data_IF_712941386479
#
_entry.id   IF_712941386479
#
_cell.length_a   1.000
_cell.length_b   1.000
_cell.length_c   1.000
_cell.angle_alpha   90.00
_cell.angle_beta   90.00
_cell.angle_gamma   90.00
#
_symmetry.space_group_name_H-M   'P 1'
#
loop_
_entity.id
_entity.type
_entity.pdbx_description
1 polymer ?
#
# COMPACT_ATOMS: atom_id res chain seq x y z
N UNK A 1 -11.60 5.92 9.03
CA UNK A 1 -12.11 5.64 10.09
C UNK A 1 -11.05 4.92 10.82
N UNK A 2 -11.64 4.65 11.86
CA UNK A 2 -10.47 4.13 12.39
C UNK A 2 -11.34 3.18 13.54
N UNK A 3 -10.85 1.74 13.32
CA UNK A 3 -11.61 0.58 13.94
C UNK A 3 -10.63 0.33 15.27
N UNK A 4 -11.20 -0.15 16.42
CA UNK A 4 -10.49 -0.68 17.74
C UNK A 4 -10.63 -2.08 17.66
N UNK A 5 -9.66 -2.72 18.32
CA UNK A 5 -9.47 -3.82 19.16
C UNK A 5 -10.44 -3.64 20.09
N UNK A 6 -11.24 -4.74 21.00
CA UNK A 6 -11.73 -4.64 22.34
C UNK A 6 -10.94 -3.73 23.24
N UNK A 7 -9.85 -4.50 23.18
CA UNK A 7 -9.00 -4.14 24.45
C UNK A 7 -7.30 -3.79 23.81
N UNK A 8 -7.20 -2.42 23.25
CA UNK A 8 -5.93 -1.74 22.90
C UNK A 8 -5.05 -1.68 24.03
N UNK A 9 -3.53 -2.98 24.07
CA UNK A 9 -2.93 -2.41 25.03
C UNK A 9 -2.11 -1.45 24.41
N UNK A 10 -0.96 -1.48 25.67
CA UNK A 10 -0.16 0.02 24.99
C UNK A 10 0.92 -0.95 23.97
N UNK A 11 1.38 0.34 23.16
CA UNK A 11 1.60 0.53 21.88
C UNK A 11 1.29 -0.97 20.98
N UNK A 12 -0.41 -0.23 20.93
CA UNK A 12 -0.84 -1.37 19.60
C UNK A 12 -0.69 -1.01 18.61
N UNK A 13 -0.22 -1.91 17.31
CA UNK A 13 0.33 -1.24 15.97
C UNK A 13 -1.34 -0.55 15.36
N UNK A 14 -1.19 -0.26 14.36
CA UNK A 14 -1.35 0.48 13.53
C UNK A 14 -1.37 -0.07 12.03
N UNK A 15 -2.40 -0.80 11.35
CA UNK A 15 -2.35 -1.32 9.75
C UNK A 15 -3.45 -0.22 9.49
N UNK A 16 -2.97 0.09 8.45
CA UNK A 16 -3.34 1.66 7.90
C UNK A 16 -3.52 1.17 6.42
N UNK A 17 -4.63 1.73 5.93
CA UNK A 17 -5.70 0.52 4.46
C UNK A 17 -5.62 1.83 3.27
N UNK A 18 -5.53 1.76 2.73
CA UNK A 18 -5.70 2.63 1.22
C UNK A 18 -6.54 1.69 0.47
N UNK A 19 -7.79 2.44 -0.05
CA UNK A 19 -8.57 1.68 -1.40
C UNK A 19 -8.04 1.43 -2.81
N UNK A 20 -8.55 1.02 -3.29
CA UNK A 20 -8.35 0.94 -5.04
C UNK A 20 -9.65 1.23 -5.90
N UNK A 21 -9.48 1.21 -6.64
CA UNK A 21 -10.25 2.04 -7.99
C UNK A 21 -9.82 2.78 -8.70
N UNK A 22 -8.40 2.32 -9.35
CA UNK A 22 -8.18 3.24 -10.30
C UNK A 22 -7.81 4.55 -10.51
N UNK A 23 -7.55 4.99 -9.24
CA UNK A 23 -7.45 6.72 -8.93
C UNK A 23 -8.79 7.47 -9.05
N UNK A 24 -9.81 6.90 -9.51
CA UNK A 24 -10.67 7.59 -9.98
C UNK A 24 -12.26 6.84 -9.07
N UNK A 25 -12.22 5.88 -8.32
CA UNK A 25 -13.20 4.97 -7.56
C UNK A 25 -12.69 4.75 -6.17
N UNK A 26 -13.63 4.63 -5.32
CA UNK A 26 -13.06 4.32 -4.22
C UNK A 26 -13.64 4.67 -3.32
N UNK A 27 -13.81 3.75 -1.72
CA UNK A 27 -14.24 4.84 -0.31
C UNK A 27 -13.89 3.76 0.67
N UNK A 28 -13.15 4.19 1.61
CA UNK A 28 -12.60 3.55 2.74
C UNK A 28 -13.79 2.62 3.40
N UNK A 29 -14.72 2.78 3.06
CA UNK A 29 -15.83 1.54 3.86
C UNK A 29 -16.71 0.68 2.95
N UNK A 30 -16.14 0.95 1.79
CA UNK A 30 -16.02 -0.69 0.75
C UNK A 30 -16.14 -2.11 1.55
N UNK A 31 -17.06 -2.65 1.90
CA UNK A 31 -16.86 -3.94 2.52
C UNK A 31 -15.50 -4.99 2.35
N UNK A 32 -15.55 -4.66 0.80
CA UNK A 32 -14.16 -5.95 0.44
C UNK A 32 -12.86 -4.98 0.72
N UNK A 33 -12.79 -3.97 1.27
CA UNK A 33 -11.51 -3.24 1.47
C UNK A 33 -11.32 -3.34 3.12
N UNK A 34 -12.54 -3.76 4.14
CA UNK A 34 -12.65 -3.26 5.26
C UNK A 34 -12.95 -4.72 5.87
N UNK A 35 -14.28 -5.17 5.49
CA UNK A 35 -14.44 -6.56 6.54
C UNK A 35 -13.28 -7.65 6.96
N UNK A 36 -12.96 -8.59 5.99
CA UNK A 36 -11.89 -9.69 6.55
C UNK A 36 -10.83 -9.17 7.39
N UNK A 37 -10.19 -8.01 6.63
CA UNK A 37 -9.10 -7.56 7.10
C UNK A 37 -9.03 -6.84 8.42
N UNK A 38 -10.38 -6.40 8.76
CA UNK A 38 -10.59 -5.04 10.38
C UNK A 38 -10.89 -6.52 11.26
N UNK A 39 -11.55 -7.33 10.81
CA UNK A 39 -12.12 -8.40 11.60
C UNK A 39 -10.66 -9.19 12.19
N UNK A 40 -9.74 -9.61 11.64
CA UNK A 40 -8.37 -10.09 11.65
C UNK A 40 -7.65 -9.11 12.37
N UNK A 41 -7.32 -8.44 11.95
CA UNK A 41 -6.01 -7.62 12.83
C UNK A 41 -6.52 -6.98 14.12
N UNK A 42 -8.18 -6.98 14.24
CA UNK A 42 -8.85 -6.65 15.30
C UNK A 42 -8.71 -7.30 16.60
N UNK A 43 -9.20 -8.71 15.99
CA UNK A 43 -8.88 -9.99 16.95
C UNK A 43 -7.37 -10.48 17.01
N UNK A 44 -7.08 -10.10 16.52
CA UNK A 44 -5.14 -10.10 16.73
C UNK A 44 -5.11 -8.84 17.80
N UNK A 45 -5.72 -7.82 17.81
CA UNK A 45 -5.41 -6.58 18.92
C UNK A 45 -4.86 -5.93 18.54
N UNK A 46 -4.68 -5.10 16.92
CA UNK A 46 -4.08 -4.09 16.38
C UNK A 46 -5.06 -3.45 15.89
N UNK A 47 -5.02 -2.11 15.51
CA UNK A 47 -5.62 -0.86 15.39
C UNK A 47 -5.71 -1.27 14.05
N UNK A 48 -6.74 -1.05 12.92
CA UNK A 48 -6.99 -0.92 11.78
C UNK A 48 -7.73 0.28 11.02
N UNK A 49 -7.31 1.17 10.51
CA UNK A 49 -7.39 2.51 9.77
C UNK A 49 -7.19 2.50 8.59
N UNK A 50 -9.13 2.56 7.68
CA UNK A 50 -9.11 2.49 6.45
C UNK A 50 -9.18 4.48 6.02
N UNK A 51 -8.52 4.85 4.90
CA UNK A 51 -8.43 6.24 4.81
C UNK A 51 -9.23 6.23 2.77
N UNK A 52 -9.91 7.31 3.09
CA UNK A 52 -9.89 7.91 1.67
C UNK A 52 -8.53 8.86 1.41
N UNK A 53 -8.66 9.01 -0.13
CA UNK A 53 -8.06 10.47 -0.47
C UNK A 53 -8.90 10.87 -1.69
N UNK A 54 -8.36 11.69 -1.81
CA UNK A 54 -9.28 12.71 -3.40
C UNK A 54 -8.98 11.86 -4.62
N UNK A 55 -9.89 11.93 -5.53
CA UNK A 55 -9.71 11.08 -6.57
C UNK A 55 -9.47 11.73 -8.20
N UNK A 56 -9.32 11.26 -9.29
CA UNK A 56 -9.19 12.17 -10.26
C UNK A 56 -10.71 12.43 -10.81
N UNK A 57 -11.15 13.66 -11.48
CA UNK A 57 -9.84 14.60 -11.74
C UNK A 57 -9.42 15.64 -10.60
N UNK A 58 -10.28 15.69 -9.90
CA UNK A 58 -9.53 16.51 -8.48
C UNK A 58 -8.56 16.72 -7.99
N UNK A 59 -7.79 15.20 -8.12
CA UNK A 59 -6.33 14.91 -7.53
C UNK A 59 -6.16 14.01 -8.82
N UNK A 60 -4.63 14.48 -8.92
CA UNK A 60 -3.64 13.71 -9.37
C UNK A 60 -3.39 12.28 -8.41
N UNK A 61 -2.49 11.50 -9.25
CA UNK A 61 -1.48 10.25 -7.80
C UNK A 61 -0.89 10.38 -7.68
N UNK A 62 0.04 11.80 -7.84
CA UNK A 62 0.98 12.01 -6.34
C UNK A 62 0.45 13.08 -5.35
N UNK A 63 -0.58 14.02 -5.64
CA UNK A 63 -1.81 14.13 -5.20
C UNK A 63 -2.53 13.83 -3.96
N UNK A 64 -2.96 12.31 -4.56
CA UNK A 64 -3.14 11.24 -4.04
C UNK A 64 -2.63 10.38 -3.23
N UNK A 65 -1.16 10.85 -3.55
CA UNK A 65 0.01 9.79 -2.62
C UNK A 65 0.00 11.60 -1.26
N UNK A 66 0.14 12.39 -1.26
CA UNK A 66 0.17 13.17 -0.54
C UNK A 66 -0.77 13.40 0.35
N UNK A 67 -2.25 13.12 0.15
CA UNK A 67 -3.79 13.30 0.84
C UNK A 67 -3.18 11.79 1.61
N UNK A 68 -2.56 10.69 1.54
CA UNK A 68 -2.69 9.75 2.22
C UNK A 68 -1.75 10.27 3.38
N UNK A 69 -0.14 10.89 2.83
CA UNK A 69 0.83 11.13 3.81
C UNK A 69 0.32 11.91 4.70
N UNK A 70 -0.60 12.72 4.70
CA UNK A 70 -0.93 13.80 5.34
C UNK A 70 -2.01 13.13 6.27
N UNK A 71 -2.95 12.12 6.01
CA UNK A 71 -3.70 10.93 6.31
C UNK A 71 -3.20 9.91 7.66
N UNK A 72 -1.63 9.75 7.20
CA UNK A 72 -0.71 8.91 8.03
C UNK A 72 -0.63 9.97 9.12
N UNK A 73 0.15 10.76 8.85
CA UNK A 73 0.86 11.98 9.84
C UNK A 73 -0.64 12.62 10.79
N UNK A 74 -1.37 12.50 10.37
CA UNK A 74 -2.91 12.80 11.31
C UNK A 74 -3.36 11.51 12.25
N UNK A 75 -3.54 10.36 11.50
CA UNK A 75 -3.27 8.94 12.24
C UNK A 75 -2.35 8.64 13.47
N UNK A 76 -0.93 9.39 12.99
CA UNK A 76 0.13 9.27 14.04
C UNK A 76 -0.20 10.45 15.24
N UNK A 77 -0.66 11.50 15.02
CA UNK A 77 -0.72 12.24 15.90
C UNK A 77 -1.80 11.94 16.85
N UNK A 78 -2.40 10.88 16.66
CA UNK A 78 -3.97 10.97 17.26
C UNK A 78 -3.54 9.42 17.99
N UNK A 79 -2.82 8.44 17.47
CA UNK A 79 -2.09 7.63 18.22
C UNK A 79 -2.90 6.87 19.71
N UNK A 80 -2.26 8.24 20.41
CA UNK A 80 -1.93 7.94 21.81
C UNK A 80 -3.36 8.00 22.13
N UNK A 81 -4.07 8.30 21.46
CA UNK A 81 -6.15 8.72 22.16
C UNK A 81 -6.28 7.05 21.93
N UNK A 82 -5.58 6.18 21.08
CA UNK A 82 -5.98 4.99 21.07
C UNK A 82 -5.25 3.23 21.71
N UNK A 83 -4.26 4.45 22.58
CA UNK A 83 -3.05 3.27 23.05
C UNK A 83 -2.40 2.58 21.81
N UNK A 84 -2.26 3.89 20.80
CA UNK A 84 -1.22 3.04 19.82
C UNK A 84 -0.51 3.66 19.94
N UNK A 85 0.96 3.42 19.44
CA UNK A 85 2.22 3.77 19.18
C UNK A 85 2.48 4.08 17.71
N UNK A 86 2.35 5.57 17.21
CA UNK A 86 2.58 6.32 15.98
C UNK A 86 3.96 5.86 15.15
N UNK A 87 4.64 5.16 15.88
CA UNK A 87 6.14 4.14 14.87
C UNK A 87 5.52 3.18 14.56
N UNK A 88 4.84 2.14 14.96
CA UNK A 88 4.58 0.76 14.73
C UNK A 88 3.32 0.85 14.10
N UNK A 89 3.20 1.40 12.63
CA UNK A 89 2.34 1.47 11.73
C UNK A 89 3.35 1.33 10.29
N UNK A 90 1.98 -0.27 9.81
CA UNK A 90 2.62 -0.37 8.58
C UNK A 90 1.19 0.12 7.96
N UNK A 91 1.65 0.69 6.50
CA UNK A 91 0.74 1.32 5.37
C UNK A 91 0.76 -0.29 4.65
N UNK A 92 -0.42 -0.04 4.27
CA UNK A 92 -1.08 -1.06 3.18
C UNK A 92 -2.64 -0.73 1.95
N UNK A 93 -1.71 -0.99 1.09
CA UNK A 93 -2.78 -0.41 -0.37
C UNK A 93 -3.12 -1.74 -1.03
N UNK A 94 -4.05 -1.73 -1.90
CA UNK A 94 -5.06 -2.70 -2.85
C UNK A 94 -5.17 -1.67 -4.38
N UNK A 95 -4.56 -2.25 -5.46
CA UNK A 95 -4.84 -1.51 -6.54
C UNK A 95 -4.13 -0.32 -6.65
N UNK A 96 -4.61 0.44 -7.08
CA UNK A 96 -4.36 1.94 -7.26
C UNK A 96 -3.83 2.38 -5.65
N UNK A 97 -4.48 1.73 -4.50
CA UNK A 97 -3.52 2.12 -3.02
C UNK A 97 -2.57 1.42 -3.13
N UNK A 98 -2.46 0.04 -3.46
CA UNK A 98 -0.94 -0.67 -3.81
C UNK A 98 0.10 0.52 -4.35
N UNK A 99 -0.15 1.22 -5.31
CA UNK A 99 0.58 2.34 -6.26
C UNK A 99 1.32 3.13 -5.28
N UNK A 100 -0.03 4.00 -4.46
CA UNK A 100 -0.02 4.58 -3.21
C UNK A 100 1.02 4.56 -2.34
N UNK A 101 0.86 3.81 -1.48
CA UNK A 101 1.67 2.70 -0.63
C UNK A 101 2.64 2.69 -0.85
N UNK A 102 2.94 2.60 -2.18
CA UNK A 102 4.17 1.85 -2.75
C UNK A 102 4.85 3.21 -3.15
N UNK A 103 4.41 4.10 -3.66
CA UNK A 103 5.07 5.15 -3.83
C UNK A 103 5.53 6.00 -2.72
N UNK A 104 5.03 6.25 -1.46
CA UNK A 104 5.45 7.04 -0.35
C UNK A 104 6.21 5.85 0.29
N UNK A 105 6.22 4.26 -0.09
CA UNK A 105 7.49 3.75 0.81
C UNK A 105 8.58 3.74 -0.05
N UNK A 106 8.48 4.04 -1.31
CA UNK A 106 9.90 4.69 -2.43
C UNK A 106 10.88 5.35 -2.14
N UNK A 107 9.70 6.59 -1.97
CA UNK A 107 10.45 7.96 -1.35
C UNK A 107 9.82 8.24 -0.30
N UNK A 108 10.25 7.95 1.37
CA UNK A 108 9.35 7.93 2.19
C UNK A 108 10.00 9.39 2.70
N UNK A 109 10.16 10.59 2.29
CA UNK A 109 10.88 11.87 2.18
C UNK A 109 9.13 12.67 1.65
N UNK A 110 7.89 11.89 1.12
CA UNK A 110 6.76 12.71 1.16
C UNK A 110 6.00 13.04 2.03
N UNK A 111 6.75 11.92 3.04
CA UNK A 111 5.77 11.40 4.18
C UNK A 111 6.12 11.82 5.73
N UNK A 112 7.34 12.63 5.30
CA UNK A 112 8.31 13.39 6.42
C UNK A 112 7.96 15.10 6.34
N UNK A 113 8.11 15.52 4.67
CA UNK A 113 7.08 16.69 4.20
C UNK A 113 5.67 16.57 4.70
N UNK A 114 4.68 15.51 5.06
CA UNK A 114 3.39 16.10 5.44
C UNK A 114 3.41 15.67 7.12
N UNK A 115 4.56 15.78 7.96
CA UNK A 115 5.04 15.14 9.52
C UNK A 115 4.39 14.23 9.31
N UNK A 116 4.47 13.17 9.09
CA UNK A 116 4.37 11.71 9.37
C UNK A 116 5.64 11.42 10.12
N UNK A 117 5.45 10.16 10.68
CA UNK A 117 7.19 9.48 11.18
C UNK A 117 6.83 8.53 10.30
N UNK A 118 8.19 7.72 10.05
CA UNK A 118 8.73 6.78 8.92
C UNK A 118 8.05 5.70 9.65
N UNK A 119 6.91 5.05 8.77
CA UNK A 119 6.19 3.57 8.84
C UNK A 119 7.38 2.52 8.78
N UNK A 120 7.00 1.18 9.35
CA UNK A 120 7.97 0.28 9.56
C UNK A 120 7.53 -0.58 7.93
N UNK A 121 7.07 -0.53 7.30
CA UNK A 121 6.94 -1.11 6.20
C UNK A 121 5.39 -1.21 5.30
N UNK A 122 5.62 -2.01 4.37
CA UNK A 122 4.20 -1.48 3.46
C UNK A 122 3.94 -2.65 2.64
N UNK A 123 2.52 -2.94 2.28
CA UNK A 123 2.22 -4.02 1.96
C UNK A 123 1.49 -3.80 0.64
N UNK A 124 2.14 -4.25 -0.67
CA UNK A 124 1.40 -3.50 -1.87
C UNK A 124 0.48 -4.59 -2.16
N UNK A 125 -0.39 -4.74 -2.27
CA UNK A 125 -1.37 -6.00 -2.54
C UNK A 125 -2.29 -5.71 -4.19
N UNK A 126 -1.42 -6.37 -5.01
CA UNK A 126 -2.16 -6.45 -6.79
C UNK A 126 -1.61 -5.13 -7.05
N UNK A 127 -0.86 -4.46 -7.37
CA UNK A 127 -0.53 -3.15 -7.86
C UNK A 127 -0.46 -3.44 -9.42
N UNK A 128 -0.55 -2.14 -10.36
CA UNK A 128 -0.85 -2.54 -11.39
C UNK A 128 0.20 -1.63 -11.97
N UNK A 129 1.10 -0.48 -11.17
CA UNK A 129 1.79 0.84 -11.85
C UNK A 129 3.09 0.73 -11.20
N UNK A 130 3.50 -0.29 -10.87
CA UNK A 130 5.06 -0.01 -10.06
C UNK A 130 5.74 0.36 -10.85
N UNK A 131 6.05 0.69 -11.95
CA UNK A 131 6.57 1.21 -12.94
C UNK A 131 6.03 1.69 -14.29
N UNK A 132 5.54 3.22 -13.89
CA UNK A 132 4.88 3.79 -14.51
C UNK A 132 5.08 4.03 -16.01
N UNK A 133 6.03 4.44 -16.32
CA UNK A 133 6.76 4.63 -17.83
C UNK A 133 6.72 3.32 -18.56
N UNK A 134 7.42 2.19 -18.23
CA UNK A 134 7.05 1.13 -18.59
C UNK A 134 5.38 0.41 -18.88
N UNK A 135 4.33 0.70 -18.25
CA UNK A 135 2.91 0.80 -18.03
C UNK A 135 2.24 1.35 -19.28
N UNK A 136 2.87 2.67 -18.87
CA UNK A 136 2.37 3.77 -20.00
C UNK A 136 2.61 3.55 -21.04
N UNK A 137 3.93 2.36 -21.73
CA UNK A 137 4.45 2.13 -23.04
C UNK A 137 3.64 1.24 -23.23
N UNK A 138 2.76 0.58 -22.82
CA UNK A 138 1.90 -0.31 -23.12
C UNK A 138 1.56 -0.02 -24.08
N UNK A 139 0.81 -0.98 -25.86
CA UNK A 139 0.00 -0.53 -26.65
C UNK A 139 -1.50 -0.82 -26.47
N UNK A 140 -2.13 -1.68 -25.73
CA UNK A 140 -3.21 -1.72 -25.48
C UNK A 140 -3.20 -1.62 -23.61
N UNK A 141 -3.78 -0.48 -23.00
CA UNK A 141 -3.95 0.24 -21.90
C UNK A 141 -5.13 0.83 -21.88
N UNK A 142 -5.73 -0.06 -20.56
CA UNK A 142 -7.15 0.63 -20.07
C UNK A 142 -7.09 2.18 -20.20
N UNK A 143 -8.51 2.66 -20.39
CA UNK A 143 -8.52 4.44 -20.13
C UNK A 143 -8.36 5.03 -19.25
N UNK A 144 -8.54 4.57 -18.07
CA UNK A 144 -8.56 5.04 -16.89
C UNK A 144 -6.96 5.12 -16.22
N UNK A 145 -5.76 4.54 -16.96
CA UNK A 145 -4.54 5.11 -17.00
C UNK A 145 -4.11 6.09 -17.54
N UNK A 146 -4.66 6.60 -18.64
CA UNK A 146 -4.47 7.53 -19.18
C UNK A 146 -4.99 9.14 -18.55
N UNK A 147 -5.83 8.69 -17.76
CA UNK A 147 -6.86 9.45 -17.33
C UNK A 147 -5.74 10.00 -15.93
N UNK A 148 -5.44 8.56 -15.20
CA UNK A 148 -4.50 8.92 -13.96
C UNK A 148 -3.32 9.36 -14.24
N UNK A 149 -2.50 9.72 -15.38
CA UNK A 149 -1.14 10.09 -15.69
C UNK A 149 -0.97 10.41 -16.34
N UNK A 150 -2.55 10.96 -17.68
CA UNK A 150 -1.83 11.65 -18.69
C UNK A 150 -0.73 11.64 -19.71
N UNK A 151 -0.05 12.56 -20.35
CA UNK A 151 0.58 11.75 -21.62
C UNK A 151 2.06 12.51 -21.23
N UNK A 152 2.71 12.58 -19.96
CA UNK A 152 3.86 13.70 -19.33
C UNK A 152 4.57 12.50 -19.36
N UNK A 153 5.65 11.95 -19.90
CA UNK A 153 6.91 11.24 -19.40
C UNK A 153 7.43 11.79 -18.25
N UNK A 154 7.93 12.97 -17.66
CA UNK A 154 8.19 14.09 -16.53
C UNK A 154 7.66 13.10 -15.60
N UNK A 155 6.03 13.47 -15.46
CA UNK A 155 5.28 13.09 -14.46
C UNK A 155 5.35 11.10 -13.85
N UNK A 156 5.31 10.70 -15.28
CA UNK A 156 4.99 8.99 -15.54
C UNK A 156 6.74 8.91 -14.04
N UNK A 157 7.82 9.34 -14.52
CA UNK A 157 8.73 9.32 -13.93
C UNK A 157 8.51 9.53 -12.39
N UNK A 158 8.22 10.47 -12.08
CA UNK A 158 8.15 11.06 -10.80
C UNK A 158 6.78 10.41 -9.78
N UNK A 159 5.36 9.81 -10.66
CA UNK A 159 4.61 9.05 -10.03
C UNK A 159 4.75 7.69 -9.97
N UNK A 160 5.94 7.10 -10.56
CA UNK A 160 6.78 5.56 -10.47
C UNK A 160 7.22 5.13 -8.89
N UNK A 161 6.94 4.03 -8.28
CA UNK A 161 7.24 3.90 -7.27
C UNK A 161 8.73 3.06 -7.66
N UNK A 162 9.01 2.64 -8.49
CA UNK A 162 10.18 1.82 -9.16
C UNK A 162 11.16 2.98 -9.60
N UNK A 163 10.81 4.05 -10.26
CA UNK A 163 11.62 5.22 -10.98
C UNK A 163 11.72 6.49 -9.41
N UNK A 164 11.38 6.06 -8.34
CA UNK A 164 11.58 6.85 -7.12
C UNK A 164 12.17 6.18 -5.93
N UNK A 165 12.61 5.53 -6.36
CA UNK A 165 13.06 3.89 -5.56
C UNK A 165 14.43 4.43 -4.96
N UNK A 166 14.78 4.91 -3.73
CA UNK A 166 16.34 5.61 -2.94
C UNK A 166 16.46 4.91 -1.98
N UNK A 167 17.48 5.10 -1.54
CA UNK A 167 18.14 4.06 -0.59
C UNK A 167 17.44 4.35 1.06
N UNK A 168 17.13 5.31 1.42
CA UNK A 168 16.02 5.27 2.47
C UNK A 168 14.25 4.84 2.33
N UNK A 169 14.16 4.01 1.07
CA UNK A 169 12.93 3.40 1.19
C UNK A 169 12.44 2.30 2.29
N UNK A 170 11.42 2.21 2.20
CA UNK A 170 10.95 1.19 2.98
C UNK A 170 10.77 -0.28 2.80
N UNK A 171 10.73 -1.53 3.72
CA UNK A 171 10.80 -2.84 3.16
C UNK A 171 9.71 -3.28 2.99
N UNK A 172 9.07 -4.04 2.22
CA UNK A 172 7.97 -3.45 0.92
C UNK A 172 7.49 -5.61 0.88
N UNK A 173 6.44 -5.80 1.26
CA UNK A 173 5.90 -7.23 0.80
C UNK A 173 5.38 -6.65 -0.72
N UNK A 174 5.03 -7.23 -1.37
CA UNK A 174 4.71 -7.21 -2.75
C UNK A 174 4.12 -8.41 -3.06
N UNK A 175 2.20 -8.71 -3.02
CA UNK A 175 1.37 -9.35 -2.76
C UNK A 175 1.01 -9.22 -4.41
N UNK A 176 1.07 -10.04 -5.31
CA UNK A 176 0.67 -10.34 -6.75
C UNK A 176 -0.41 -11.20 -7.20
N UNK A 177 -1.00 -11.31 -7.81
CA UNK A 177 -1.16 -12.31 -8.53
C UNK A 177 -0.92 -13.06 -9.99
N UNK A 178 -0.64 -13.78 -9.89
CA UNK A 178 0.53 -14.79 -10.47
C UNK A 178 -0.35 -15.93 -11.84
N UNK A 179 -1.60 -15.14 -11.73
CA UNK A 179 -2.03 -15.57 -12.81
C UNK A 179 -3.09 -14.47 -13.85
N UNK A 180 -3.17 -13.39 -13.56
CA UNK A 180 -3.44 -12.15 -13.88
C UNK A 180 -2.24 -12.11 -14.83
N UNK A 181 -2.25 -11.13 -16.85
CA UNK A 181 -1.61 -11.09 -17.70
C UNK A 181 -2.23 -9.51 -17.81
N UNK A 182 -2.80 -9.36 -17.77
CA UNK A 182 -3.52 -7.87 -18.50
C UNK A 182 -3.98 -6.67 -17.55
N UNK A 183 -3.69 -5.76 -17.95
CA UNK A 183 -2.58 -4.77 -18.79
C UNK A 183 -0.96 -5.05 -18.86
N UNK A 184 -0.81 -5.96 -17.33
CA UNK A 184 0.95 -6.30 -16.74
C UNK A 184 0.26 -7.52 -16.31
N UNK A 185 2.18 -8.23 -16.07
CA UNK A 185 1.56 -9.22 -14.95
C UNK A 185 2.42 -8.65 -13.89
N UNK A 186 1.65 -8.63 -12.76
CA UNK A 186 1.80 -8.04 -11.81
C UNK A 186 3.16 -8.42 -10.79
N UNK A 187 3.26 -9.75 -10.63
CA UNK A 187 4.74 -10.51 -10.75
C UNK A 187 5.47 -10.36 -11.10
N UNK A 188 5.68 -10.18 -12.80
CA UNK A 188 6.81 -9.89 -13.47
C UNK A 188 7.38 -8.27 -12.69
N UNK A 189 6.35 -7.28 -12.19
CA UNK A 189 6.62 -6.02 -12.00
C UNK A 189 7.20 -6.49 -10.98
N UNK A 190 6.52 -6.53 -9.80
CA UNK A 190 7.25 -7.17 -8.66
C UNK A 190 8.52 -7.29 -8.64
N UNK A 191 9.04 -8.20 -9.24
CA UNK A 191 9.90 -9.14 -10.09
C UNK A 191 11.19 -7.81 -10.04
N UNK A 192 10.84 -7.11 -11.07
CA UNK A 192 11.73 -6.39 -11.30
C UNK A 192 11.86 -4.99 -10.57
N UNK A 193 10.68 -4.85 -9.97
CA UNK A 193 10.83 -3.71 -8.40
C UNK A 193 12.15 -4.20 -7.26
N UNK A 194 11.35 -5.45 -6.91
CA UNK A 194 12.47 -5.99 -6.03
C UNK A 194 13.99 -6.49 -6.60
N UNK A 195 14.10 -6.53 -7.80
CA UNK A 195 15.49 -6.56 -8.29
C UNK A 195 16.59 -5.46 -8.21
N UNK A 196 15.49 -4.12 -8.31
CA UNK A 196 16.38 -3.16 -8.30
C UNK A 196 16.26 -2.49 -6.43
N UNK A 197 15.24 -3.24 -6.28
CA UNK A 197 15.07 -2.60 -4.57
C UNK A 197 16.57 -3.65 -3.97
N UNK A 198 16.88 -4.97 -4.32
CA UNK A 198 18.07 -5.52 -3.50
C UNK A 198 19.50 -4.76 -4.48
N UNK A 199 19.65 -3.60 -5.52
CA UNK A 199 20.70 -3.60 -5.72
C UNK A 199 21.12 -2.10 -5.01
N UNK A 200 20.03 -1.73 -4.40
CA UNK A 200 19.57 -0.63 -2.98
C UNK A 200 19.93 -0.86 -1.53
N UNK A 201 19.76 -2.48 -1.26
CA UNK A 201 20.21 -3.24 -0.59
C UNK A 201 18.56 -2.98 0.79
N UNK A 202 17.78 -2.53 -0.36
CA UNK A 202 16.20 -2.10 0.02
C UNK A 202 15.40 -3.91 0.40
N UNK A 203 14.75 -4.16 1.63
CA UNK A 203 14.42 -5.86 1.51
C UNK A 203 12.79 -5.45 0.93
N UNK A 204 13.17 -5.81 -0.43
CA UNK A 204 12.19 -6.40 -0.88
C UNK A 204 11.42 -8.02 -0.64
N UNK A 205 9.89 -8.75 0.09
CA UNK A 205 9.81 -9.80 -0.07
C UNK A 205 8.02 -9.90 -1.58
N UNK A 206 8.44 -10.97 -2.09
CA UNK A 206 7.27 -11.29 -3.17
C UNK A 206 6.70 -12.06 -2.61
N UNK A 207 4.96 -11.80 -2.82
CA UNK A 207 4.20 -12.96 -2.15
C UNK A 207 3.29 -13.46 -3.71
N UNK A 208 3.74 -14.50 -4.28
CA UNK A 208 3.12 -14.81 -5.42
C UNK A 208 1.15 -15.61 -4.68
N UNK A 209 -0.08 -14.79 -5.42
CA UNK A 209 -1.16 -15.89 -4.95
C UNK A 209 -1.87 -16.36 -6.34
N UNK A 210 -2.10 -17.34 -6.56
CA UNK A 210 -3.01 -17.87 -8.02
C UNK A 210 -4.33 -17.29 -7.53
N UNK A 211 -4.93 -16.30 -7.10
CA UNK A 211 -6.06 -15.28 -6.89
C UNK A 211 -6.04 -14.11 -8.12
N UNK A 212 -7.46 -14.12 -8.26
CA UNK A 212 -7.91 -12.61 -8.89
C UNK A 212 -7.31 -11.29 -8.16
N UNK A 213 -7.39 -10.39 -8.93
CA UNK A 213 -7.53 -8.94 -8.74
C UNK A 213 -8.05 -8.54 -7.68
N UNK A 214 -9.26 -8.69 -7.60
CA UNK A 214 -9.93 -8.76 -6.27
C UNK A 214 -9.96 -10.10 -5.20
N UNK A 215 -10.00 -11.09 -5.51
CA UNK A 215 -9.63 -11.64 -4.51
C UNK A 215 -8.34 -11.59 -3.95
N UNK A 216 -7.48 -10.98 -4.35
CA UNK A 216 -6.09 -10.78 -3.22
C UNK A 216 -6.55 -9.71 -1.87
N UNK A 217 -7.59 -8.73 -2.41
CA UNK A 217 -8.06 -7.55 -1.46
C UNK A 217 -9.28 -8.49 -0.47
N UNK A 218 -10.45 -9.51 -1.29
CA UNK A 218 -10.93 -9.93 -0.50
C UNK A 218 -11.00 -10.60 0.64
N UNK A 219 -10.20 -11.20 -0.14
CA UNK A 219 -9.96 -12.70 0.85
C UNK A 219 -8.57 -13.00 1.96
N UNK A 220 -8.00 -11.31 1.80
CA UNK A 220 -7.01 -10.98 2.97
C UNK A 220 -7.61 -10.70 4.51
N UNK A 221 -7.59 -11.53 4.93
CA UNK A 221 -8.01 -11.65 6.87
C UNK A 221 -9.13 -13.11 6.98
N UNK A 222 -9.20 -13.82 6.09
CA UNK A 222 -10.17 -15.02 5.98
C UNK A 222 -9.03 -15.78 6.75
N UNK A 223 -8.91 -17.38 7.34
CA UNK A 223 -8.39 -18.14 7.87
C UNK A 223 -7.71 -18.72 6.41
N UNK A 224 -6.63 -18.72 6.29
CA UNK A 224 -5.67 -19.77 5.08
C UNK A 224 -4.24 -18.98 5.02
N UNK A 225 -3.08 -19.69 4.39
CA UNK A 225 -1.87 -19.54 3.97
C UNK A 225 -1.32 -18.05 3.72
N UNK A 226 -2.18 -17.44 2.77
CA UNK A 226 -2.30 -16.22 2.46
C UNK A 226 -2.14 -15.11 3.34
N UNK A 227 -3.62 -14.86 4.07
CA UNK A 227 -3.12 -14.69 5.40
C UNK A 227 -2.44 -14.67 6.99
N UNK A 228 -1.71 -15.89 6.52
CA UNK A 228 -0.76 -16.18 7.46
C UNK A 228 0.31 -15.39 7.06
N UNK A 229 0.68 -15.71 5.88
CA UNK A 229 2.10 -15.08 5.32
C UNK A 229 2.12 -13.70 5.64
N UNK A 230 1.21 -12.87 4.96
CA UNK A 230 0.89 -11.52 4.81
C UNK A 230 1.29 -11.37 6.90
N UNK A 231 0.48 -11.62 7.55
CA UNK A 231 0.60 -11.14 9.06
C UNK A 231 1.70 -11.84 9.63
N UNK A 232 2.46 -13.02 9.35
CA UNK A 232 3.82 -13.14 9.68
C UNK A 232 4.74 -11.86 9.26
N UNK A 233 4.72 -11.63 7.86
CA UNK A 233 5.53 -10.86 7.20
C UNK A 233 5.83 -9.46 8.15
N UNK A 234 4.39 -9.03 8.61
CA UNK A 234 4.06 -7.68 9.17
C UNK A 234 4.76 -7.92 10.98
N UNK A 235 4.04 -8.87 11.49
CA UNK A 235 5.17 -9.54 12.71
C UNK A 235 6.46 -9.03 12.90
N UNK A 236 7.05 -9.56 11.58
CA UNK A 236 8.83 -9.51 11.44
C UNK A 236 8.84 -8.22 11.50
N UNK A 237 8.19 -6.99 11.06
CA UNK A 237 8.55 -5.42 10.49
C UNK A 237 8.29 -5.08 12.07
N UNK A 238 7.12 -5.56 12.22
CA UNK A 238 6.81 -4.63 14.16
C UNK A 238 7.57 -5.49 14.71
N UNK A 239 8.17 -6.32 15.16
CA UNK A 239 9.38 -7.14 15.77
C UNK A 239 10.99 -6.46 15.73
N UNK A 240 10.96 -6.26 15.03
CA UNK A 240 12.31 -5.64 14.36
C UNK A 240 12.90 -4.26 15.44
N UNK A 241 12.20 -3.70 15.64
CA UNK A 241 12.23 -2.64 16.04
C UNK A 241 12.05 -2.62 17.80
N UNK A 242 12.54 -3.56 18.45
CA UNK A 242 12.84 -4.36 19.73
C UNK A 242 14.50 -4.55 20.40
#
# INVERSE_FOLDING_TARGET
DVYLPARPGPNTPIIFMVHGGGWALGDKRMPQVVENKANYWLNKGDIFISANNRLVPEADPLQQARDIALAVASAQQHATRWNADPKRLILMGHSAGAHLVALLGSKPEMLKEAGAQRPMGVVSLDSGALDVPALMAQPRLPGFYRDAFGSDPSYWQAASPQQQLENAALPMLLVCSSIRHFPTSPCDEAGKFAQRAKTLGIPMEILPQAQKHEEINEQLGLPSAYTQAVSGWIDRQLNLSR
#
